data_IF_858475321653
#
_entry.id   IF_858475321653
#
_cell.length_a   1.000
_cell.length_b   1.000
_cell.length_c   1.000
_cell.angle_alpha   90.00
_cell.angle_beta   90.00
_cell.angle_gamma   90.00
#
_symmetry.space_group_name_H-M   'P 1'
#
loop_
_entity.id
_entity.type
_entity.pdbx_description
1 polymer ?
#
# COMPACT_ATOMS: atom_id res chain seq x y z
N UNK A 1 0.75 20.58 15.77
CA UNK A 1 0.25 19.06 15.18
C UNK A 1 1.70 18.00 14.58
N UNK A 2 2.48 18.71 13.79
CA UNK A 2 3.22 18.24 12.86
C UNK A 2 4.51 17.76 14.11
N UNK A 3 4.85 17.68 15.22
CA UNK A 3 5.86 17.47 15.82
C UNK A 3 5.07 15.83 16.30
N UNK A 4 3.43 15.61 16.54
CA UNK A 4 3.46 14.16 17.15
C UNK A 4 3.61 13.35 15.47
N UNK A 5 3.22 13.79 14.47
CA UNK A 5 4.17 12.61 13.48
C UNK A 5 5.34 12.61 13.18
N UNK A 6 6.39 13.16 13.68
CA UNK A 6 7.67 13.15 13.36
C UNK A 6 8.38 12.18 14.05
N UNK A 7 7.75 12.23 15.45
CA UNK A 7 8.81 11.04 16.63
C UNK A 7 8.59 9.76 16.37
N UNK A 8 6.75 9.26 15.84
CA UNK A 8 6.17 8.09 15.66
C UNK A 8 6.96 7.19 14.74
N UNK A 9 7.59 7.92 13.85
CA UNK A 9 8.06 7.08 12.53
C UNK A 9 9.51 6.53 13.02
N UNK A 10 10.16 7.02 13.79
CA UNK A 10 11.66 6.03 13.68
C UNK A 10 11.41 4.64 14.18
N UNK A 11 11.45 4.00 12.78
CA UNK A 11 11.71 2.12 12.67
C UNK A 11 12.34 1.44 13.87
N UNK A 12 12.47 1.41 15.01
CA UNK A 12 13.44 1.02 16.05
C UNK A 12 12.70 0.96 17.63
N UNK A 13 11.72 1.52 17.48
CA UNK A 13 11.14 1.63 18.57
C UNK A 13 9.02 1.39 18.62
N UNK A 14 8.61 0.83 17.55
CA UNK A 14 7.53 0.60 17.42
C UNK A 14 6.88 -0.39 18.06
N UNK A 15 6.47 -0.18 19.61
CA UNK A 15 5.88 -1.23 20.51
C UNK A 15 5.04 -2.40 19.30
N UNK A 16 5.22 -3.55 19.63
CA UNK A 16 4.30 -4.70 18.55
C UNK A 16 3.03 -4.26 18.71
N UNK A 17 2.27 -4.08 19.94
CA UNK A 17 1.10 -3.59 20.37
C UNK A 17 0.68 -3.08 19.44
N UNK A 18 1.43 -1.70 19.52
CA UNK A 18 0.66 -0.65 18.27
C UNK A 18 0.74 -1.60 16.77
N UNK A 19 1.25 -2.18 16.14
CA UNK A 19 1.74 -2.95 15.35
C UNK A 19 0.27 -3.76 14.62
N UNK A 20 -0.02 -4.40 15.94
CA UNK A 20 -1.27 -5.00 15.70
C UNK A 20 -2.27 -4.37 15.51
N UNK A 21 -2.24 -3.19 16.41
CA UNK A 21 -3.27 -2.56 16.72
C UNK A 21 -4.02 -2.03 15.07
N UNK A 22 -2.73 -0.91 14.68
CA UNK A 22 -2.79 -0.63 13.54
C UNK A 22 -3.19 -1.16 12.18
N UNK A 23 -2.91 -2.49 12.29
CA UNK A 23 -3.03 -3.56 11.34
C UNK A 23 -4.65 -4.29 11.35
N UNK A 24 -4.73 -4.15 12.91
CA UNK A 24 -6.32 -4.75 12.86
C UNK A 24 -7.31 -3.48 12.87
N UNK A 25 -6.92 -2.40 12.77
CA UNK A 25 -7.82 -1.28 12.09
C UNK A 25 -7.71 -1.39 10.70
N UNK A 26 -6.61 -1.26 9.91
CA UNK A 26 -6.46 -1.34 8.46
C UNK A 26 -6.96 -2.54 8.06
N UNK A 27 -7.23 -3.95 8.95
CA UNK A 27 -8.13 -4.83 8.69
C UNK A 27 -9.70 -5.41 8.43
N UNK A 28 -9.77 -3.98 9.25
CA UNK A 28 -11.48 -3.94 9.85
C UNK A 28 -11.54 -2.63 8.84
N UNK A 29 -10.76 -1.76 8.26
CA UNK A 29 -11.54 -0.66 7.42
C UNK A 29 -11.74 -1.65 6.02
N UNK A 30 -10.65 -2.81 5.37
CA UNK A 30 -11.09 -3.31 4.14
C UNK A 30 -11.94 -4.06 4.51
N UNK A 31 -12.50 -4.58 5.41
CA UNK A 31 -13.59 -5.56 5.90
C UNK A 31 -14.72 -5.04 5.42
N UNK A 32 -14.74 -3.93 6.05
CA UNK A 32 -16.07 -2.88 5.69
C UNK A 32 -16.01 -2.78 3.99
N UNK A 33 -14.93 -2.27 3.50
CA UNK A 33 -14.77 -2.17 2.18
C UNK A 33 -15.33 -3.29 1.28
N UNK A 34 -15.17 -4.38 1.47
CA UNK A 34 -15.32 -5.53 1.04
C UNK A 34 -17.28 -5.98 1.01
N UNK A 35 -17.80 -5.41 2.41
CA UNK A 35 -18.89 -5.74 2.78
C UNK A 35 -19.76 -4.43 2.09
N UNK A 36 -19.46 -3.29 2.04
CA UNK A 36 -20.28 -2.01 1.40
C UNK A 36 -20.01 -1.98 0.00
N UNK A 37 -18.65 -1.69 -0.87
CA UNK A 37 -18.55 -0.69 -1.88
C UNK A 37 -18.38 -2.35 -3.03
N UNK A 38 -17.38 -3.25 -2.65
CA UNK A 38 -17.33 -4.57 -3.17
C UNK A 38 -18.57 -5.66 -3.40
N UNK A 39 -19.07 -5.78 -2.34
CA UNK A 39 -20.33 -6.28 -2.08
C UNK A 39 -21.95 -5.59 -2.93
N UNK A 40 -21.71 -4.17 -2.76
CA UNK A 40 -22.71 -3.59 -3.58
C UNK A 40 -22.47 -3.21 -5.11
N UNK A 41 -21.06 -2.57 -5.44
CA UNK A 41 -20.97 -3.08 -6.89
C UNK A 41 -20.82 -4.17 -7.71
N UNK A 42 -21.39 -5.23 -7.15
CA UNK A 42 -20.43 -6.27 -7.97
C UNK A 42 -19.37 -6.85 -8.12
N UNK A 43 -17.75 -6.48 -7.58
CA UNK A 43 -16.75 -6.22 -8.01
C UNK A 43 -16.35 -7.28 -7.09
N UNK A 44 -14.72 -7.47 -8.31
CA UNK A 44 -13.85 -8.82 -8.00
C UNK A 44 -12.50 -7.71 -7.64
N UNK A 45 -12.08 -7.84 -6.29
CA UNK A 45 -10.59 -7.06 -5.78
C UNK A 45 -9.63 -7.86 -6.63
N UNK A 46 -9.35 -8.40 -7.29
CA UNK A 46 -8.24 -8.88 -8.33
C UNK A 46 -7.46 -10.42 -7.45
N UNK A 47 -6.45 -10.67 -8.08
CA UNK A 47 -5.62 -11.66 -6.64
C UNK A 47 -6.34 -12.74 -6.30
N UNK A 48 -5.71 -13.50 -5.23
CA UNK A 48 -6.15 -14.72 -4.24
C UNK A 48 -7.59 -13.92 -3.98
N UNK A 49 -7.55 -12.98 -3.46
CA UNK A 49 -8.60 -12.64 -2.52
C UNK A 49 -9.89 -11.90 -3.89
N UNK A 50 -9.72 -11.28 -4.67
CA UNK A 50 -11.10 -11.57 -5.91
C UNK A 50 -11.38 -12.59 -6.21
N UNK A 51 -10.67 -13.59 -6.04
CA UNK A 51 -10.92 -15.65 -6.60
C UNK A 51 -11.60 -15.93 -5.60
N UNK A 52 -11.30 -15.28 -4.21
CA UNK A 52 -11.80 -16.02 -3.03
C UNK A 52 -13.77 -15.06 -3.17
N UNK A 53 -14.00 -13.93 -3.34
CA UNK A 53 -14.90 -13.53 -3.41
C UNK A 53 -15.88 -13.57 -4.10
N UNK A 54 -15.13 -14.52 -5.49
CA UNK A 54 -15.66 -15.47 -6.98
C UNK A 54 -15.51 -16.70 -6.25
N UNK A 55 -15.45 -17.64 -5.71
CA UNK A 55 -15.44 -18.66 -5.12
C UNK A 55 -17.07 -19.02 -3.90
N UNK A 56 -17.09 -17.78 -3.43
CA UNK A 56 -18.27 -17.56 -2.33
C UNK A 56 -19.70 -16.76 -2.91
N UNK A 57 -19.45 -16.40 -4.07
CA UNK A 57 -20.33 -16.00 -4.70
C UNK A 57 -21.05 -16.97 -5.82
N UNK A 58 -20.45 -18.18 -5.71
CA UNK A 58 -20.68 -18.94 -6.98
C UNK A 58 -21.06 -20.67 -5.71
N UNK A 59 -20.57 -20.08 -4.49
CA UNK A 59 -21.47 -20.86 -3.15
C UNK A 59 -22.16 -20.72 -2.60
N UNK A 60 -22.81 -18.83 -2.65
CA UNK A 60 -23.36 -18.80 -2.86
C UNK A 60 -24.88 -19.30 -3.56
N UNK A 61 -24.74 -19.04 -4.77
CA UNK A 61 -25.70 -19.01 -5.87
C UNK A 61 -26.15 -20.34 -5.94
N UNK A 62 -25.04 -21.60 -5.55
CA UNK A 62 -25.49 -22.88 -5.69
C UNK A 62 -26.32 -23.25 -4.43
N UNK A 63 -26.48 -22.58 -3.13
CA UNK A 63 -26.79 -22.82 -1.65
C UNK A 63 -28.44 -22.25 -2.30
N UNK A 64 -28.53 -21.03 -2.59
CA UNK A 64 -29.77 -20.39 -3.17
C UNK A 64 -30.54 -21.35 -3.57
N UNK A 65 -29.97 -21.87 -4.94
CA UNK A 65 -30.35 -22.58 -5.88
C UNK A 65 -31.18 -24.32 -5.22
N UNK A 66 -30.24 -24.66 -4.53
CA UNK A 66 -30.35 -25.69 -3.47
C UNK A 66 -31.42 -25.91 -2.68
N UNK A 67 -31.76 -24.36 -2.67
CA UNK A 67 -32.88 -23.69 -1.22
C UNK A 67 -32.57 -23.84 0.54
N UNK A 68 -31.01 -23.88 0.22
CA UNK A 68 -30.20 -23.76 1.76
C UNK A 68 -30.36 -22.26 2.25
N UNK A 69 -30.74 -22.22 3.14
CA UNK A 69 -30.70 -20.45 3.52
C UNK A 69 -29.81 -21.30 4.73
N UNK A 70 -28.42 -20.55 3.95
CA UNK A 70 -27.27 -20.24 4.82
C UNK A 70 -26.36 -19.73 3.99
N UNK A 71 -25.54 -19.03 4.91
CA UNK A 71 -24.86 -17.74 3.95
C UNK A 71 -23.26 -18.61 4.09
N UNK A 72 -22.93 -18.82 2.93
CA UNK A 72 -21.54 -18.80 2.61
C UNK A 72 -20.37 -17.92 2.62
N UNK A 73 -19.55 -18.58 3.60
CA UNK A 73 -18.60 -17.29 4.71
C UNK A 73 -17.55 -17.52 3.22
N UNK A 74 -16.74 -16.00 3.55
CA UNK A 74 -15.90 -15.89 2.85
C UNK A 74 -14.44 -16.38 3.57
N UNK A 75 -14.27 -16.82 4.79
CA UNK A 75 -13.37 -16.56 4.87
C UNK A 75 -12.51 -17.95 4.75
N UNK A 76 -13.08 -19.08 4.52
CA UNK A 76 -12.23 -20.20 4.00
C UNK A 76 -11.60 -20.42 2.78
N UNK A 77 -12.27 -20.05 1.70
CA UNK A 77 -11.42 -19.50 0.68
C UNK A 77 -10.58 -18.20 0.93
N UNK A 78 -10.85 -17.60 1.38
CA UNK A 78 -9.61 -16.17 1.31
C UNK A 78 -7.99 -16.72 2.26
N UNK A 79 -8.55 -17.41 3.65
CA UNK A 79 -7.29 -18.37 3.58
C UNK A 79 -6.73 -19.36 3.04
N UNK A 80 -7.26 -20.21 2.39
CA UNK A 80 -6.72 -21.31 1.76
C UNK A 80 -6.04 -20.65 0.66
N UNK A 81 -6.94 -19.70 -0.66
CA UNK A 81 -6.58 -19.41 -1.29
C UNK A 81 -4.79 -17.98 -1.37
N UNK A 82 -4.96 -17.39 -0.23
CA UNK A 82 -3.74 -16.65 0.41
C UNK A 82 -2.62 -17.71 1.13
N UNK A 83 -2.62 -19.53 1.63
CA UNK A 83 -1.77 -19.65 1.91
C UNK A 83 -0.62 -19.80 1.39
N UNK A 84 -0.45 -20.47 -0.85
CA UNK A 84 0.45 -20.81 -1.30
C UNK A 84 1.27 -19.23 -1.29
N UNK A 85 0.61 -17.74 -1.76
CA UNK A 85 1.32 -16.34 -1.39
C UNK A 85 2.11 -16.35 -0.37
N UNK A 86 1.63 -16.54 1.17
CA UNK A 86 2.13 -16.46 2.08
C UNK A 86 3.52 -17.11 2.12
N UNK A 87 3.20 -18.76 1.91
CA UNK A 87 4.38 -19.63 1.72
C UNK A 87 5.71 -18.95 0.42
N UNK A 88 5.16 -18.25 0.05
CA UNK A 88 6.29 -17.55 -1.55
C UNK A 88 6.98 -16.28 -0.17
N UNK A 89 6.00 -15.76 0.26
CA UNK A 89 5.95 -14.49 1.38
C UNK A 89 7.13 -15.02 2.25
N UNK A 90 7.05 -16.15 3.25
CA UNK A 90 7.70 -16.15 4.09
C UNK A 90 9.20 -16.79 3.38
N UNK A 91 9.33 -17.29 2.34
CA UNK A 91 10.74 -17.79 2.07
C UNK A 91 11.45 -16.76 1.14
N UNK A 92 10.90 -15.94 0.68
CA UNK A 92 11.53 -14.73 -0.09
C UNK A 92 11.74 -13.05 0.14
N UNK A 93 10.54 -12.91 0.87
CA UNK A 93 10.07 -11.42 1.38
C UNK A 93 10.70 -11.71 3.15
N UNK A 94 10.27 -12.24 3.92
CA UNK A 94 10.53 -12.54 5.40
C UNK A 94 10.28 -12.97 6.14
N UNK A 95 10.06 -13.52 7.54
CA UNK A 95 8.96 -13.96 8.19
C UNK A 95 8.14 -13.02 8.90
N UNK A 96 8.65 -12.02 9.36
CA UNK A 96 8.10 -10.90 10.45
C UNK A 96 7.32 -10.50 9.03
N UNK A 97 7.25 -9.88 7.94
CA UNK A 97 6.39 -9.77 7.10
C UNK A 97 5.20 -10.20 7.10
N UNK A 98 5.40 -11.59 6.71
CA UNK A 98 4.51 -12.71 7.01
C UNK A 98 3.50 -13.17 7.83
N UNK A 99 4.10 -13.53 9.25
CA UNK A 99 3.27 -13.50 9.70
C UNK A 99 2.47 -12.45 9.94
N UNK A 100 2.76 -11.08 9.94
CA UNK A 100 1.77 -9.72 10.10
C UNK A 100 0.75 -9.83 9.05
N UNK A 101 1.42 -10.28 7.73
CA UNK A 101 0.28 -10.40 6.85
C UNK A 101 -0.60 -11.36 6.36
N UNK A 102 -0.58 -12.48 7.00
CA UNK A 102 -1.23 -13.74 8.17
C UNK A 102 -2.15 -13.51 8.85
N UNK A 103 -1.98 -12.49 9.56
CA UNK A 103 -2.72 -11.98 10.58
C UNK A 103 -3.47 -10.59 10.11
N UNK A 104 -3.17 -10.04 8.75
CA UNK A 104 -4.30 -9.09 8.48
C UNK A 104 -5.03 -10.28 7.82
N UNK A 105 -4.37 -11.07 6.63
CA UNK A 105 -5.44 -11.66 5.91
C UNK A 105 -6.41 -12.34 6.70
N UNK A 106 -5.82 -13.17 7.66
CA UNK A 106 -7.36 -13.70 8.96
C UNK A 106 -8.04 -12.78 9.21
N UNK A 107 -7.59 -11.63 9.71
CA UNK A 107 -8.43 -10.71 10.58
C UNK A 107 -9.47 -10.20 9.66
N UNK A 108 -9.15 -10.19 8.57
CA UNK A 108 -9.89 -9.41 7.44
C UNK A 108 -10.69 -10.23 6.97
N UNK A 109 -11.02 -11.59 7.11
CA UNK A 109 -11.52 -12.91 6.79
C UNK A 109 -12.87 -12.54 7.65
N UNK A 110 -11.89 -13.08 8.90
CA UNK A 110 -13.17 -13.01 10.15
C UNK A 110 -13.88 -11.70 10.37
N UNK A 111 -13.56 -10.29 10.18
CA UNK A 111 -14.10 -9.63 10.23
C UNK A 111 -15.04 -9.38 8.56
N UNK A 112 -15.15 -9.69 7.78
CA UNK A 112 -15.86 -9.89 6.99
C UNK A 112 -17.41 -10.93 6.98
N UNK A 113 -16.75 -11.93 7.29
CA UNK A 113 -18.10 -12.86 7.96
C UNK A 113 -19.00 -12.57 9.21
N UNK A 114 -18.53 -12.00 10.18
CA UNK A 114 -18.95 -11.82 11.51
C UNK A 114 -19.46 -9.99 11.56
N UNK A 115 -18.75 -9.02 10.50
CA UNK A 115 -19.38 -7.32 10.59
C UNK A 115 -21.01 -7.43 10.48
N UNK A 116 -21.73 -7.39 11.35
CA UNK A 116 -23.35 -6.98 11.25
C UNK A 116 -23.59 -5.88 10.40
N UNK A 117 -23.55 -5.39 9.05
CA UNK A 117 -23.87 -4.35 8.45
C UNK A 117 -25.10 -3.86 8.61
N UNK A 118 -26.33 -4.62 8.73
CA UNK A 118 -27.26 -3.45 9.23
C UNK A 118 -27.19 -2.76 10.54
N UNK A 119 -26.16 -2.90 11.98
CA UNK A 119 -26.42 -2.05 12.79
C UNK A 119 -25.72 -1.16 12.55
N UNK A 120 -24.19 -1.64 11.49
CA UNK A 120 -23.02 -0.15 10.91
C UNK A 120 -23.83 0.63 10.19
N UNK A 121 -24.26 0.36 9.29
CA UNK A 121 -25.37 0.85 8.07
C UNK A 121 -26.57 1.48 8.97
N UNK A 122 -27.26 1.52 9.91
CA UNK A 122 -27.89 2.16 10.53
C UNK A 122 -27.88 3.80 10.50
N UNK A 123 -26.46 4.47 10.55
CA UNK A 123 -26.51 5.48 10.47
C UNK A 123 -26.66 6.33 9.57
N UNK A 124 -26.41 5.71 8.28
CA UNK A 124 -26.95 6.02 7.09
C UNK A 124 -28.13 6.07 6.46
N UNK A 125 -28.59 7.37 5.75
CA UNK A 125 -29.97 6.80 5.20
C UNK A 125 -30.33 6.01 4.43
N UNK A 126 -31.49 5.54 4.23
CA UNK A 126 -31.30 4.22 3.70
C UNK A 126 -31.47 4.30 2.17
N UNK A 127 -31.75 5.74 1.39
CA UNK A 127 -32.09 6.19 0.16
C UNK A 127 -30.45 6.29 -0.14
N UNK A 128 -29.88 6.66 0.75
CA UNK A 128 -28.26 7.27 0.35
C UNK A 128 -27.40 5.54 -0.04
N UNK A 129 -27.71 5.00 1.15
CA UNK A 129 -27.08 3.56 0.65
C UNK A 129 -28.06 2.67 -0.70
N UNK A 130 -29.45 2.64 -0.77
CA UNK A 130 -29.56 2.28 -2.17
C UNK A 130 -29.53 2.58 -3.21
N UNK A 131 -28.93 4.49 -2.94
CA UNK A 131 -28.26 4.68 -4.24
C UNK A 131 -27.04 4.50 -4.69
N UNK A 132 -26.43 4.05 -3.72
CA UNK A 132 -24.53 3.49 -3.78
C UNK A 132 -24.80 1.83 -4.23
N UNK A 133 -25.52 1.42 -3.56
CA UNK A 133 -25.93 0.10 -4.53
C UNK A 133 -26.31 -0.10 -5.57
N UNK A 134 -27.13 0.88 -6.20
CA UNK A 134 -27.13 1.16 -7.60
C UNK A 134 -26.25 1.43 -8.34
N UNK A 135 -25.12 2.08 -8.01
CA UNK A 135 -23.85 2.77 -8.56
C UNK A 135 -22.68 1.81 -8.82
N UNK A 136 -22.74 1.14 -9.31
CA UNK A 136 -21.45 0.27 -9.68
C UNK A 136 -20.14 1.42 -9.88
N UNK A 137 -20.05 1.97 -10.54
CA UNK A 137 -18.98 3.35 -10.45
C UNK A 137 -18.57 4.14 -9.51
N UNK A 138 -19.65 4.36 -8.36
CA UNK A 138 -19.66 4.95 -7.48
C UNK A 138 -18.60 4.00 -6.79
N UNK A 139 -19.31 2.98 -6.80
CA UNK A 139 -18.88 1.92 -5.60
C UNK A 139 -17.20 1.09 -5.98
N UNK A 140 -16.91 1.22 -7.06
CA UNK A 140 -15.34 1.19 -7.98
C UNK A 140 -14.71 2.45 -7.24
N UNK A 141 -15.37 3.51 -7.20
CA UNK A 141 -14.26 4.96 -7.30
C UNK A 141 -14.09 4.89 -5.84
N UNK A 142 -15.10 5.20 -4.94
CA UNK A 142 -15.17 5.19 -3.21
C UNK A 142 -14.58 3.69 -3.12
N UNK A 143 -14.70 2.46 -3.38
CA UNK A 143 -13.82 1.17 -2.62
C UNK A 143 -12.63 1.05 -3.23
N UNK A 144 -12.30 1.84 -4.26
CA UNK A 144 -11.14 1.69 -4.80
C UNK A 144 -9.63 2.27 -3.67
N UNK A 145 -10.86 3.76 -3.64
CA UNK A 145 -9.99 4.41 -2.11
C UNK A 145 -10.06 3.77 -1.17
N UNK A 146 -10.70 3.54 -0.47
CA UNK A 146 -11.42 3.38 0.98
C UNK A 146 -10.16 1.69 1.14
N UNK A 147 -10.11 0.30 -0.04
CA UNK A 147 -9.28 -0.28 -0.16
C UNK A 147 -7.72 -0.11 -0.42
N UNK A 148 -7.49 0.86 -0.77
CA UNK A 148 -6.20 1.41 -1.76
C UNK A 148 -5.61 2.34 0.32
N UNK A 149 -6.60 2.63 0.71
CA UNK A 149 -6.41 3.19 2.10
C UNK A 149 -5.67 1.93 3.11
N UNK A 150 -6.56 1.46 3.54
CA UNK A 150 -6.37 -0.12 4.11
C UNK A 150 -5.03 -0.89 3.84
N UNK A 151 -5.01 -1.01 2.53
CA UNK A 151 -3.81 -1.46 2.14
C UNK A 151 -2.42 -0.78 2.32
N UNK A 152 -2.62 0.62 2.02
CA UNK A 152 -1.59 1.34 2.68
C UNK A 152 -0.77 1.47 3.37
N UNK A 153 -1.63 1.54 4.57
CA UNK A 153 -1.21 1.40 6.02
C UNK A 153 -0.69 0.15 6.58
N UNK A 154 -1.36 -1.33 5.90
CA UNK A 154 -0.52 -2.42 6.32
C UNK A 154 0.78 -2.34 5.60
N UNK A 155 0.91 -1.84 4.61
CA UNK A 155 2.32 -1.60 3.87
C UNK A 155 3.11 -1.07 4.78
N UNK A 156 3.28 0.46 5.17
CA UNK A 156 3.90 1.23 6.31
C UNK A 156 4.31 0.35 7.57
N UNK A 157 2.82 -0.61 7.78
CA UNK A 157 3.47 -1.08 8.64
C UNK A 157 3.66 -2.56 8.58
N UNK A 158 4.54 -2.61 7.72
CA UNK A 158 5.12 -3.96 6.70
C UNK A 158 4.33 -5.24 6.88
N UNK A 159 3.35 -4.85 6.39
CA UNK A 159 2.66 -5.97 6.48
C UNK A 159 1.63 -6.05 4.98
N UNK A 160 1.03 -6.77 4.16
CA UNK A 160 0.07 -6.95 3.15
C UNK A 160 -1.32 -7.57 3.31
N UNK A 161 -2.38 -7.65 2.22
CA UNK A 161 -3.37 -8.01 2.31
C UNK A 161 -3.50 -9.11 1.88
N UNK A 162 -2.10 -9.86 1.30
CA UNK A 162 -2.42 -11.00 0.79
C UNK A 162 -2.04 -10.93 -1.09
N UNK A 163 -2.57 -12.03 -1.42
CA UNK A 163 -2.43 -12.37 -3.05
C UNK A 163 -1.58 -12.35 -3.57
N UNK A 164 -1.86 -11.33 -4.75
CA UNK A 164 -1.01 -10.88 -5.98
C UNK A 164 0.63 -9.59 -5.32
N UNK A 165 -0.34 -9.23 -4.45
CA UNK A 165 0.42 -8.08 -3.46
C UNK A 165 2.09 -8.64 -2.73
N UNK A 166 1.94 -10.34 -2.37
CA UNK A 166 3.48 -10.49 -2.19
C UNK A 166 4.42 -10.83 -3.30
N UNK A 167 3.64 -11.12 -4.25
CA UNK A 167 4.27 -11.15 -5.45
C UNK A 167 5.09 -9.92 -5.91
N UNK A 168 3.83 -8.72 -6.02
CA UNK A 168 4.25 -7.20 -6.08
C UNK A 168 5.43 -6.88 -5.36
N UNK A 169 5.64 -7.07 -3.66
CA UNK A 169 6.46 -6.47 -3.07
C UNK A 169 8.19 -7.32 -3.37
N UNK A 170 7.56 -8.81 -3.49
CA UNK A 170 9.20 -9.64 -3.99
C UNK A 170 9.88 -9.20 -4.94
N UNK A 171 8.64 -8.80 -6.44
CA UNK A 171 9.44 -8.43 -7.47
C UNK A 171 9.90 -6.52 -7.19
N UNK A 172 9.41 -5.86 -6.05
CA UNK A 172 9.96 -4.85 -5.70
C UNK A 172 10.61 -4.86 -5.35
N UNK A 173 11.19 -5.64 -4.15
CA UNK A 173 12.43 -5.53 -3.71
C UNK A 173 14.00 -6.00 -4.56
N UNK A 174 13.52 -6.99 -5.40
CA UNK A 174 14.12 -7.47 -6.08
C UNK A 174 14.11 -7.05 -7.49
N UNK A 175 13.99 -5.76 -7.31
CA UNK A 175 14.03 -5.00 -8.62
C UNK A 175 14.22 -3.65 -8.37
N UNK A 176 13.88 -3.69 -7.14
CA UNK A 176 14.80 -1.96 -6.71
C UNK A 176 13.61 -0.76 -7.08
N UNK A 177 12.69 -1.29 -7.37
CA UNK A 177 11.79 0.03 -8.20
C UNK A 177 10.26 -0.83 -7.90
N UNK A 178 8.90 0.58 -7.74
CA UNK A 178 7.78 -0.18 -7.90
C UNK A 178 7.53 -0.86 -8.84
N UNK A 179 6.38 -2.06 -8.42
CA UNK A 179 5.63 -3.10 -9.55
C UNK A 179 4.29 -3.25 -9.44
N UNK A 180 3.67 -1.80 -9.03
CA UNK A 180 1.90 -2.05 -8.51
C UNK A 180 1.65 -1.76 -10.10
N UNK A 181 1.83 -1.62 -10.86
CA UNK A 181 1.33 -0.93 -12.24
C UNK A 181 1.60 -2.61 -13.50
N UNK A 182 2.24 -2.96 -12.65
CA UNK A 182 2.71 -5.01 -13.52
C UNK A 182 1.66 -5.48 -12.69
N UNK A 183 1.35 -5.32 -11.37
CA UNK A 183 0.19 -6.41 -11.13
C UNK A 183 -1.03 -5.83 -11.18
N UNK A 184 -1.52 -4.78 -11.24
CA UNK A 184 -2.91 -3.94 -11.92
C UNK A 184 -2.75 -4.75 -13.17
N UNK A 185 -1.82 -4.52 -14.57
CA UNK A 185 -1.92 -4.87 -15.58
C UNK A 185 -1.97 -6.70 -15.25
N UNK A 186 -1.87 -8.12 -14.53
CA UNK A 186 -2.12 -9.23 -14.31
C UNK A 186 -3.04 -9.05 -14.14
N UNK A 187 -4.09 -8.53 -13.19
CA UNK A 187 -5.14 -8.49 -12.41
C UNK A 187 -5.82 -8.26 -13.21
N UNK A 188 -5.71 -7.06 -14.46
CA UNK A 188 -6.90 -6.75 -15.21
C UNK A 188 -7.35 -7.60 -16.17
N UNK A 189 -5.58 -8.31 -16.86
CA UNK A 189 -6.17 -9.69 -17.32
C UNK A 189 -6.28 -11.09 -17.18
N UNK A 190 -6.50 -10.82 -15.91
CA UNK A 190 -7.15 -12.19 -14.80
C UNK A 190 -8.82 -11.79 -15.15
N UNK A 191 -8.95 -10.43 -14.80
CA UNK A 191 -10.24 -9.83 -14.59
C UNK A 191 -11.06 -9.63 -15.54
N UNK A 192 -10.47 -9.68 -17.36
CA UNK A 192 -10.91 -9.74 -18.29
C UNK A 192 -11.34 -11.02 -18.93
N UNK A 193 -10.71 -12.11 -18.45
CA UNK A 193 -10.85 -13.15 -18.98
C UNK A 193 -12.10 -13.84 -17.92
N UNK A 194 -12.06 -13.26 -16.72
CA UNK A 194 -13.33 -13.62 -15.80
C UNK A 194 -14.33 -13.14 -15.86
N UNK A 195 -14.54 -11.60 -17.32
CA UNK A 195 -15.84 -11.48 -17.78
C UNK A 195 -16.46 -11.85 -19.03
N UNK A 196 -15.46 -12.63 -19.17
CA UNK A 196 -16.06 -13.55 -20.55
C UNK A 196 -16.96 -14.89 -20.02
N UNK A 197 -16.72 -15.35 -18.65
CA UNK A 197 -17.32 -16.76 -18.33
C UNK A 197 -18.55 -15.85 -17.14
N UNK A 198 -18.12 -14.46 -16.36
CA UNK A 198 -18.95 -14.02 -15.53
C UNK A 198 -19.81 -12.73 -15.52
N UNK A 199 -19.25 -12.18 -16.85
CA UNK A 199 -20.24 -10.75 -17.39
C UNK A 199 -18.98 -9.91 -17.47
N UNK A 200 -19.08 -8.73 -18.44
CA UNK A 200 -18.26 -8.18 -18.85
C UNK A 200 -18.58 -6.91 -17.92
N UNK A 201 -19.69 -6.49 -17.20
CA UNK A 201 -19.82 -4.95 -16.60
C UNK A 201 -19.33 -5.01 -15.11
N UNK A 202 -19.34 -6.10 -14.45
CA UNK A 202 -18.22 -6.59 -13.26
C UNK A 202 -16.82 -6.47 -13.32
N UNK A 203 -16.67 -6.94 -14.34
CA UNK A 203 -14.87 -6.87 -14.76
C UNK A 203 -14.36 -5.68 -14.43
N UNK A 204 -15.11 -4.51 -15.80
CA UNK A 204 -14.79 -3.18 -15.84
C UNK A 204 -14.80 -2.58 -14.89
N UNK A 205 -16.03 -2.42 -13.80
CA UNK A 205 -16.34 -2.06 -12.44
C UNK A 205 -14.87 -2.46 -11.97
N UNK A 206 -14.18 -3.82 -11.90
CA UNK A 206 -13.16 -3.96 -11.03
C UNK A 206 -12.33 -3.75 -11.34
N UNK A 207 -11.78 -3.39 -12.42
CA UNK A 207 -10.59 -2.91 -12.95
C UNK A 207 -10.51 -0.93 -12.55
N UNK A 208 -11.42 -0.40 -13.09
CA UNK A 208 -11.76 0.82 -12.38
C UNK A 208 -10.99 0.69 -10.77
N UNK A 209 -11.75 0.07 -9.91
CA UNK A 209 -11.51 -0.34 -8.52
C UNK A 209 -10.17 -0.54 -8.45
N UNK A 210 -9.40 -1.53 -9.25
CA UNK A 210 -8.24 -1.81 -9.16
C UNK A 210 -7.06 -0.52 -9.14
N UNK A 211 -7.40 0.22 -10.41
CA UNK A 211 -6.96 1.13 -11.10
C UNK A 211 -6.97 2.45 -9.84
N UNK A 212 -8.02 2.70 -9.10
CA UNK A 212 -8.10 3.72 -8.23
C UNK A 212 -6.89 3.30 -6.73
N UNK A 213 -7.39 1.73 -6.48
CA UNK A 213 -6.71 1.41 -5.75
C UNK A 213 -5.20 1.88 -5.60
N UNK A 214 -4.15 1.06 -7.22
CA UNK A 214 -3.22 1.05 -7.11
C UNK A 214 -2.94 2.98 -6.95
N UNK A 215 -3.59 3.83 -7.51
CA UNK A 215 -3.21 5.52 -7.38
C UNK A 215 -2.98 5.93 -6.18
N UNK A 216 -3.81 5.32 -5.23
CA UNK A 216 -4.39 5.33 -3.88
C UNK A 216 -2.75 5.03 -3.08
N UNK A 217 -2.40 3.86 -3.50
CA UNK A 217 -1.01 3.04 -3.00
C UNK A 217 0.61 3.75 -3.61
N UNK A 218 0.12 4.27 -4.96
CA UNK A 218 0.98 4.92 -4.97
C UNK A 218 1.40 6.38 -4.29
N UNK A 219 0.30 7.13 -4.06
CA UNK A 219 0.73 8.08 -3.50
C UNK A 219 0.81 8.02 -2.07
N UNK A 220 0.14 7.04 -1.26
CA UNK A 220 0.75 6.72 0.15
C UNK A 220 1.75 5.97 0.80
N UNK A 221 2.39 5.38 -0.38
CA UNK A 221 3.23 4.25 -0.16
C UNK A 221 3.99 4.60 -1.00
N UNK A 222 5.07 5.40 -0.44
CA UNK A 222 6.33 5.67 -1.45
C UNK A 222 7.78 5.14 -1.17
N UNK A 223 7.91 3.81 -0.19
CA UNK A 223 9.02 3.47 -0.01
C UNK A 223 9.78 3.17 -0.86
N UNK A 224 9.45 2.54 -2.15
CA UNK A 224 10.41 2.55 -3.62
C UNK A 224 10.56 3.80 -4.62
N UNK A 225 9.68 4.93 -4.23
CA UNK A 225 9.70 5.67 -5.00
C UNK A 225 11.49 6.36 -4.53
N UNK A 226 12.06 6.54 -4.85
CA UNK A 226 13.24 7.67 -5.25
C UNK A 226 13.46 9.39 -5.59
N UNK A 227 14.40 10.01 -4.97
CA UNK A 227 14.44 11.56 -5.01
C UNK A 227 15.65 11.46 -5.06
N UNK A 228 16.23 12.31 -5.86
CA UNK A 228 17.23 12.79 -6.08
C UNK A 228 17.14 13.87 -5.11
N UNK A 229 18.24 14.02 -3.47
CA UNK A 229 18.52 15.45 -3.08
C UNK A 229 19.47 16.58 -3.81
N UNK A 230 19.30 18.10 -4.32
CA UNK A 230 20.09 18.72 -4.48
C UNK A 230 20.47 19.50 -3.45
N UNK A 231 21.43 19.60 -2.32
CA UNK A 231 21.75 20.73 -1.34
C UNK A 231 22.83 21.33 -1.23
N UNK A 232 22.72 23.06 -1.85
CA UNK A 232 23.21 23.79 -1.56
C UNK A 232 23.81 24.45 0.02
N UNK A 233 24.97 24.44 0.30
CA UNK A 233 25.62 24.11 1.17
C UNK A 233 27.15 24.58 1.98
N UNK A 234 26.95 25.58 3.11
CA UNK A 234 28.74 25.90 2.96
C UNK A 234 29.42 24.85 4.52
N UNK A 235 28.56 23.58 4.92
CA UNK A 235 28.61 22.77 5.63
C UNK A 235 28.69 21.51 5.02
N UNK A 236 29.40 21.04 3.64
CA UNK A 236 29.33 19.87 2.70
C UNK A 236 29.21 18.32 3.84
N UNK A 237 30.22 18.15 4.61
CA UNK A 237 30.69 16.97 5.35
C UNK A 237 29.60 16.76 6.27
N UNK A 238 29.07 17.78 7.35
CA UNK A 238 27.78 18.11 7.76
C UNK A 238 26.63 17.09 7.27
N UNK A 239 26.61 17.68 6.28
CA UNK A 239 25.09 17.51 5.33
C UNK A 239 24.99 15.96 4.91
N UNK A 240 26.45 15.25 4.33
CA UNK A 240 26.93 14.09 4.22
C UNK A 240 26.69 12.92 5.28
N UNK A 241 27.24 13.38 6.56
CA UNK A 241 27.21 12.72 7.99
C UNK A 241 25.71 12.57 8.25
N UNK A 242 24.52 13.70 7.83
CA UNK A 242 23.46 13.54 8.12
C UNK A 242 22.93 12.64 7.00
N UNK A 243 23.14 13.06 6.17
CA UNK A 243 22.37 12.18 4.57
C UNK A 243 22.75 10.32 5.26
N UNK A 244 23.97 10.02 4.99
CA UNK A 244 24.53 9.04 5.40
C UNK A 244 23.35 8.08 6.80
N UNK A 245 23.72 8.66 7.95
CA UNK A 245 23.02 8.26 9.19
C UNK A 245 21.76 8.24 8.86
N UNK A 246 20.86 9.10 8.32
CA UNK A 246 19.70 8.84 8.04
C UNK A 246 19.47 7.45 6.90
N UNK A 247 19.65 7.35 5.81
CA UNK A 247 19.83 6.55 4.82
C UNK A 247 19.97 6.02 4.92
N UNK A 248 21.36 5.53 4.91
CA UNK A 248 22.57 4.64 4.81
C UNK A 248 23.09 4.81 3.48
N UNK A 249 22.62 5.84 2.41
CA UNK A 249 23.49 6.11 1.56
C UNK A 249 24.54 7.23 1.24
N UNK A 250 24.98 7.30 0.78
CA UNK A 250 26.20 8.03 -0.37
C UNK A 250 26.04 9.46 -0.27
N UNK A 251 26.44 10.68 -0.65
CA UNK A 251 26.35 11.94 -1.29
C UNK A 251 27.90 11.80 -1.78
N UNK A 252 27.05 12.87 -3.25
CA UNK A 252 28.72 12.99 -4.08
C UNK A 252 28.54 14.67 -3.76
N UNK A 253 30.03 15.37 -2.98
CA UNK A 253 29.99 16.40 -3.13
C UNK A 253 31.08 17.63 -4.23
N UNK A 254 29.93 18.48 -4.63
CA UNK A 254 30.51 19.37 -6.02
C UNK A 254 30.86 20.76 -5.50
N UNK A 255 32.04 21.03 -5.78
CA UNK A 255 32.42 22.53 -5.14
C UNK A 255 31.40 23.48 -6.07
N UNK A 256 31.01 24.40 -6.02
CA UNK A 256 30.03 25.57 -6.39
C UNK A 256 30.65 27.17 -5.98
N UNK A 257 30.15 27.84 -6.71
CA UNK A 257 29.88 28.87 -6.44
C UNK A 257 28.97 30.00 -6.75
N UNK A 258 28.18 30.74 -5.60
CA UNK A 258 26.91 31.09 -6.24
C UNK A 258 27.12 32.00 -7.40
N UNK A 259 25.88 32.32 -7.73
CA UNK A 259 25.98 32.98 -9.07
C UNK A 259 26.25 34.64 -9.04
N UNK A 260 25.47 35.18 -7.83
CA UNK A 260 25.21 36.48 -7.40
C UNK A 260 25.83 36.53 -6.63
N UNK A 261 26.27 36.05 -5.40
CA UNK A 261 26.83 36.45 -4.33
C UNK A 261 28.80 36.10 -4.90
N UNK A 262 29.21 35.25 -5.53
CA UNK A 262 30.18 35.05 -5.26
C UNK A 262 30.97 34.25 -4.62
N UNK A 263 30.14 34.05 -3.34
CA UNK A 263 30.71 32.55 -2.36
C UNK A 263 30.87 32.08 -2.93
N UNK A 264 32.15 31.09 -2.03
CA UNK A 264 31.93 29.61 -2.57
C UNK A 264 30.85 28.69 -1.73
N UNK A 265 30.57 27.83 -2.10
CA UNK A 265 29.57 26.59 -1.62
C UNK A 265 29.82 25.34 -2.16
N UNK A 266 28.84 24.48 -1.29
CA UNK A 266 29.05 23.03 -2.15
C UNK A 266 27.80 22.49 -2.33
N UNK A 267 27.58 21.80 -3.72
CA UNK A 267 26.38 21.19 -4.21
C UNK A 267 26.55 19.51 -3.22
N UNK A 268 25.85 19.12 -2.84
CA UNK A 268 25.30 17.76 -2.45
C UNK A 268 24.45 16.87 -2.60
N UNK A 269 24.97 15.65 -3.79
CA UNK A 269 24.16 15.11 -4.29
C UNK A 269 24.18 13.60 -3.90
N UNK A 270 22.71 13.31 -3.55
CA UNK A 270 22.00 12.27 -2.81
C UNK A 270 20.92 11.47 -3.21
N UNK A 271 20.76 10.26 -3.81
CA UNK A 271 19.41 9.44 -4.10
C UNK A 271 19.31 8.94 -2.84
N UNK A 272 17.90 8.80 -2.27
CA UNK A 272 17.82 8.51 -1.34
C UNK A 272 15.94 8.16 -1.80
N UNK A 273 15.52 7.45 -0.50
CA UNK A 273 13.98 7.07 -0.63
C UNK A 273 13.01 7.93 -0.03
N UNK A 274 12.05 8.19 -0.86
CA UNK A 274 11.17 9.11 -0.66
C UNK A 274 10.48 9.39 1.04
N UNK A 275 10.79 8.63 1.65
CA UNK A 275 10.16 7.95 3.22
C UNK A 275 11.51 9.17 4.10
N UNK A 276 12.29 9.34 3.50
CA UNK A 276 13.78 9.35 4.22
C UNK A 276 13.38 11.07 4.13
N UNK A 277 13.21 11.39 2.78
CA UNK A 277 13.70 13.42 2.43
C UNK A 277 12.89 14.09 3.61
N UNK A 278 12.03 13.96 4.21
CA UNK A 278 11.16 14.57 5.02
C UNK A 278 12.15 15.22 6.41
N UNK A 279 12.88 13.97 6.71
CA UNK A 279 14.01 14.07 7.90
C UNK A 279 14.80 13.96 7.82
N UNK A 280 15.34 13.71 6.51
CA UNK A 280 16.81 14.68 5.86
C UNK A 280 16.50 15.95 6.03
N UNK A 281 15.35 16.70 5.46
CA UNK A 281 15.38 17.89 5.81
C UNK A 281 15.77 18.28 6.75
N UNK A 282 14.86 18.09 7.61
CA UNK A 282 14.86 18.89 8.74
C UNK A 282 16.61 18.63 9.61
N UNK A 283 16.88 17.97 9.28
CA UNK A 283 17.88 17.34 9.97
C UNK A 283 19.40 18.39 8.87
N UNK A 284 19.02 18.82 7.80
CA UNK A 284 19.87 19.25 7.01
C UNK A 284 19.41 21.06 7.53
N UNK A 285 18.45 21.39 7.76
CA UNK A 285 17.74 22.63 7.98
C UNK A 285 18.34 22.87 9.63
N UNK A 286 18.87 22.19 10.36
CA UNK A 286 19.30 22.52 11.93
C UNK A 286 21.03 22.82 11.17
N UNK A 287 21.33 21.97 10.89
CA UNK A 287 22.80 21.97 10.52
C UNK A 287 23.00 23.57 10.26
N UNK A 288 22.26 23.81 8.82
CA UNK A 288 22.68 24.69 8.25
C UNK A 288 20.97 25.26 7.89
N UNK A 289 20.68 26.52 8.57
CA UNK A 289 19.65 27.15 8.31
C UNK A 289 19.25 27.54 6.90
N UNK A 290 20.47 28.20 6.47
CA UNK A 290 20.83 28.94 5.28
C UNK A 290 20.88 27.81 3.85
N UNK A 291 20.90 26.57 4.37
CA UNK A 291 21.17 25.48 2.98
C UNK A 291 19.59 25.56 2.24
N UNK A 292 19.81 25.53 0.71
CA UNK A 292 18.80 25.42 -0.29
C UNK A 292 19.08 23.82 -0.46
N UNK A 293 17.72 23.34 -0.90
CA UNK A 293 17.22 22.12 -0.87
C UNK A 293 16.60 22.32 -1.61
N UNK A 294 16.75 21.20 -2.87
CA UNK A 294 15.87 20.80 -3.82
C UNK A 294 15.49 19.61 -3.82
N UNK A 295 14.65 18.92 -4.30
CA UNK A 295 14.44 17.31 -4.71
C UNK A 295 13.77 17.49 -5.97
N UNK A 296 14.36 16.34 -7.28
CA UNK A 296 13.89 15.82 -8.11
C UNK A 296 13.00 14.26 -8.11
N UNK A 297 12.35 13.98 -8.15
CA UNK A 297 11.64 12.29 -8.47
C UNK A 297 12.92 11.61 -9.28
N UNK A 298 13.21 10.53 -9.17
CA UNK A 298 14.08 9.95 -9.66
C UNK A 298 13.42 8.54 -10.44
N UNK A 299 12.92 8.73 -11.75
CA UNK A 299 12.67 7.51 -12.08
C UNK A 299 13.26 6.25 -12.12
N UNK A 300 14.43 5.94 -12.14
CA UNK A 300 15.45 5.04 -12.15
C UNK A 300 16.67 5.56 -11.39
N UNK A 301 17.53 4.40 -10.35
CA UNK A 301 18.50 3.80 -10.18
C UNK A 301 19.15 3.22 -10.37
N UNK A 302 20.47 2.98 -11.08
CA UNK A 302 21.26 2.30 -11.35
C UNK A 302 22.45 1.66 -10.67
N UNK A 303 22.61 0.65 -10.06
CA UNK A 303 23.92 0.76 -9.20
C UNK A 303 23.70 0.03 -7.85
N UNK A 304 24.26 0.29 -7.13
CA UNK A 304 24.51 -0.19 -5.59
C UNK A 304 23.34 1.11 -4.57
N UNK A 305 22.00 0.85 -4.68
CA UNK A 305 21.56 1.11 -3.52
C UNK A 305 20.72 0.23 -2.23
N UNK A 306 20.55 0.83 -1.16
CA UNK A 306 20.42 0.32 0.14
C UNK A 306 19.04 0.49 0.47
N UNK A 307 18.46 -0.40 0.34
CA UNK A 307 17.18 -1.04 0.44
C UNK A 307 16.97 -1.11 1.95
N UNK A 308 16.16 -0.40 2.80
CA UNK A 308 15.71 -1.18 4.32
C UNK A 308 15.59 -2.54 4.40
N UNK A 309 16.27 -3.68 4.97
CA UNK A 309 15.76 -4.96 4.85
C UNK A 309 13.91 -4.91 5.85
N UNK A 310 12.96 -5.74 5.57
CA UNK A 310 11.95 -5.72 6.13
C UNK A 310 12.17 -6.86 7.27
N UNK A 311 12.96 -7.20 7.60
CA UNK A 311 13.43 -8.03 8.74
C UNK A 311 12.61 -7.86 10.10
#
# INVERSE_FOLDING_TARGET
MQKFFGSAFSARGRNEFVNCLVLAAASLIIALDYRTFVEWGGLYPGGATGLSILLQRIGQSVADAAGVNVRVPFSPFNIILNAIPAWIGFMYVGRRFTLRSVYVIFLTAIFTDILPMDSILSFVPAKDIARLKGDPVLSSLFGGIVFGFGMSLCLRWNATTGGTDFIAIYLSEKKGKETWNLILALNACILLSGGYFFGWAGSFYSIIYQFVTVQVVHVMYRTYQHQTLMIVTEKPDRVCEAIHRISHHGATVVDAKGGLSGQKTSLVLSVVAADDTASIYALCKSLDPNAFIGTVSTSRVIGRFYLRPRN
#
